data_IF_243878394523
#
_entry.id   IF_243878394523
#
_cell.length_a   1.000
_cell.length_b   1.000
_cell.length_c   1.000
_cell.angle_alpha   90.00
_cell.angle_beta   90.00
_cell.angle_gamma   90.00
#
_symmetry.space_group_name_H-M   'P 1'
#
loop_
_entity.id
_entity.type
_entity.pdbx_description
1 polymer ?
#
# COMPACT_ATOMS: atom_id res chain seq x y z
N UNK A 1 8.54 9.75 4.87
CA UNK A 1 7.78 10.85 4.07
C UNK A 1 5.54 10.21 4.40
N UNK A 2 5.12 11.03 5.23
CA UNK A 2 3.35 10.41 5.11
C UNK A 2 2.47 10.49 4.23
N UNK A 3 2.54 9.89 2.81
CA UNK A 3 1.87 10.88 1.70
C UNK A 3 0.73 10.47 1.79
N UNK A 4 -0.15 9.84 2.42
CA UNK A 4 -1.73 9.94 2.64
C UNK A 4 -1.99 11.47 3.32
N UNK A 5 -1.44 12.50 4.10
CA UNK A 5 -1.36 13.58 4.92
C UNK A 5 -1.04 14.64 3.20
N UNK A 6 -0.63 14.57 2.60
CA UNK A 6 -0.31 15.08 1.09
C UNK A 6 -1.01 14.99 0.05
N UNK A 7 -1.37 14.25 0.46
CA UNK A 7 -2.71 13.40 -1.02
C UNK A 7 -3.66 14.32 -1.42
N UNK A 8 -4.13 15.17 -0.92
CA UNK A 8 -5.34 15.68 -1.13
C UNK A 8 -4.38 17.37 -1.69
N UNK A 9 -3.38 17.48 -1.30
CA UNK A 9 -2.62 18.55 -2.05
C UNK A 9 -2.23 18.31 -3.28
N UNK A 10 -1.42 16.78 -3.83
CA UNK A 10 -0.95 16.60 -4.56
C UNK A 10 -2.37 16.59 -5.61
N UNK A 11 -3.29 16.29 -5.39
CA UNK A 11 -4.46 15.98 -6.16
C UNK A 11 -5.11 17.09 -7.00
N UNK A 12 -5.07 18.55 -5.56
CA UNK A 12 -5.36 19.69 -6.39
C UNK A 12 -4.52 20.40 -6.91
N UNK A 13 -2.26 20.49 -6.98
CA UNK A 13 -1.49 20.67 -7.53
C UNK A 13 -1.46 19.91 -9.00
N UNK A 14 -2.34 18.90 -9.12
CA UNK A 14 -2.61 18.49 -10.29
C UNK A 14 -3.95 18.64 -11.22
N UNK A 15 -4.78 19.69 -10.83
CA UNK A 15 -5.61 20.88 -11.55
C UNK A 15 -7.10 20.10 -11.53
N UNK A 16 -7.13 18.89 -10.54
CA UNK A 16 -8.49 18.64 -9.79
C UNK A 16 -9.26 19.07 -9.52
N UNK A 17 -10.14 19.36 -9.66
CA UNK A 17 -11.19 20.65 -8.62
C UNK A 17 -12.52 19.95 -8.35
N UNK A 18 -12.64 20.63 -6.90
CA UNK A 18 -13.47 20.13 -5.90
C UNK A 18 -13.16 18.29 -5.14
N UNK A 19 -11.57 18.46 -4.78
CA UNK A 19 -10.92 17.38 -3.80
C UNK A 19 -11.50 17.53 -2.78
N UNK A 20 -12.55 15.95 -2.58
CA UNK A 20 -12.78 15.36 -0.67
C UNK A 20 -11.98 14.40 -1.04
N UNK A 21 -11.91 14.70 1.10
CA UNK A 21 -10.29 13.67 1.36
C UNK A 21 -11.69 12.94 2.51
N UNK A 22 -11.46 11.69 2.79
CA UNK A 22 -12.19 10.57 3.78
C UNK A 22 -11.08 10.04 3.91
N UNK A 23 -10.84 10.07 5.92
CA UNK A 23 -10.15 8.95 6.10
C UNK A 23 -10.36 8.28 7.19
N UNK A 24 -10.55 6.85 6.85
CA UNK A 24 -11.24 5.50 7.56
C UNK A 24 -10.05 4.61 8.20
N UNK A 25 -10.08 4.08 9.21
CA UNK A 25 -9.36 2.43 9.64
C UNK A 25 -9.71 1.89 8.55
N UNK A 26 -8.60 1.61 8.00
CA UNK A 26 -8.83 0.30 6.57
C UNK A 26 -8.11 -0.81 7.49
N UNK A 27 -8.59 -2.34 7.82
CA UNK A 27 -8.58 -3.01 8.61
C UNK A 27 -7.02 -4.00 7.98
N UNK A 28 -6.22 -3.60 8.40
CA UNK A 28 -4.66 -4.44 8.69
C UNK A 28 -4.18 -5.24 9.68
N UNK A 29 -4.10 -6.66 9.44
CA UNK A 29 -4.31 -7.39 10.98
C UNK A 29 -5.39 -7.50 11.81
N UNK A 30 -4.99 -7.99 12.94
CA UNK A 30 -5.79 -8.50 13.87
C UNK A 30 -6.52 -7.08 14.91
N UNK A 31 -6.19 -5.93 14.19
CA UNK A 31 -6.63 -5.10 15.88
C UNK A 31 -8.22 -4.82 15.95
N UNK A 32 -9.08 -4.98 14.79
CA UNK A 32 -10.45 -4.59 15.01
C UNK A 32 -10.88 -5.20 15.95
N UNK A 33 -11.63 -4.73 16.46
CA UNK A 33 -13.02 -5.51 17.34
C UNK A 33 -14.22 -6.15 17.11
N UNK A 34 -14.54 -5.93 15.96
CA UNK A 34 -15.74 -6.42 14.90
C UNK A 34 -15.09 -7.52 14.52
N UNK A 35 -15.99 -8.73 14.60
CA UNK A 35 -15.53 -10.47 14.04
C UNK A 35 -14.55 -9.99 13.04
N UNK A 36 -15.77 -9.59 12.22
CA UNK A 36 -15.76 -9.64 10.23
C UNK A 36 -14.52 -8.93 9.95
N UNK A 37 -14.46 -6.91 10.54
CA UNK A 37 -13.17 -6.90 10.40
C UNK A 37 -11.85 -7.66 10.82
N UNK A 38 -11.78 -8.09 11.71
CA UNK A 38 -10.68 -8.68 12.03
C UNK A 38 -10.36 -9.58 11.26
N UNK A 39 -10.89 -10.28 10.47
CA UNK A 39 -10.93 -11.55 9.45
C UNK A 39 -10.45 -10.84 8.11
N UNK A 40 -11.01 -9.85 7.99
CA UNK A 40 -10.58 -9.19 6.43
C UNK A 40 -9.02 -8.36 6.93
N UNK A 41 -8.75 -8.30 7.48
CA UNK A 41 -7.36 -7.19 8.37
C UNK A 41 -6.40 -8.53 7.98
N UNK A 42 -7.07 -9.60 8.39
CA UNK A 42 -6.03 -10.74 8.15
C UNK A 42 -5.98 -11.16 6.81
N UNK A 43 -7.33 -11.32 6.25
CA UNK A 43 -6.87 -12.05 4.31
C UNK A 43 -5.91 -10.49 4.10
N UNK A 44 -6.23 -9.24 4.26
CA UNK A 44 -5.59 -8.06 3.87
C UNK A 44 -4.28 -8.21 4.14
N UNK A 45 -3.76 -8.58 5.14
CA UNK A 45 -2.09 -8.96 5.90
C UNK A 45 -1.52 -10.02 4.74
N UNK A 46 -2.54 -11.31 4.64
CA UNK A 46 -1.83 -12.16 3.60
C UNK A 46 -1.85 -12.17 1.98
N UNK A 47 -2.95 -11.41 1.65
CA UNK A 47 -2.76 -10.82 0.70
C UNK A 47 -1.44 -9.80 0.16
N UNK A 48 -1.21 -9.42 1.17
CA UNK A 48 0.17 -8.14 0.98
C UNK A 48 1.69 -9.37 1.09
N UNK A 49 1.89 -10.22 2.07
CA UNK A 49 2.81 -10.87 2.27
C UNK A 49 3.21 -12.16 1.08
N UNK A 50 1.57 -12.35 0.61
CA UNK A 50 1.78 -13.38 -0.73
C UNK A 50 2.32 -12.81 -1.75
N UNK A 51 1.01 -12.01 -2.02
CA UNK A 51 1.46 -11.06 -2.97
C UNK A 51 2.46 -10.10 -3.37
N UNK A 52 3.74 -9.65 -2.39
CA UNK A 52 4.39 -8.53 -2.41
C UNK A 52 5.13 -8.66 -3.91
N UNK A 53 5.78 -9.60 -4.34
CA UNK A 53 6.33 -9.86 -5.41
C UNK A 53 5.98 -9.22 -6.65
N UNK A 54 4.73 -9.40 -6.74
CA UNK A 54 4.01 -9.57 -8.11
C UNK A 54 3.41 -7.40 -7.77
N UNK A 55 3.82 -6.78 -6.86
CA UNK A 55 3.64 -5.58 -6.51
C UNK A 55 4.98 -4.72 -6.80
N UNK A 56 5.69 -5.54 -6.94
CA UNK A 56 7.70 -4.54 -6.83
C UNK A 56 8.03 -5.21 -8.12
N UNK A 57 7.45 -6.23 -8.75
CA UNK A 57 8.20 -6.95 -10.06
C UNK A 57 8.63 -6.40 -11.25
N UNK A 58 7.04 -5.88 -11.61
CA UNK A 58 7.14 -5.27 -12.95
C UNK A 58 7.55 -3.34 -12.42
N UNK A 59 7.22 -3.00 -11.52
CA UNK A 59 7.15 -1.16 -11.23
C UNK A 59 9.07 -0.94 -10.89
N UNK A 60 9.03 -1.72 -9.93
CA UNK A 60 10.92 -1.60 -9.86
C UNK A 60 11.81 -1.95 -10.63
N UNK A 61 11.44 -2.98 -11.52
CA UNK A 61 12.58 -3.69 -12.80
C UNK A 61 12.45 -2.49 -13.61
N UNK A 62 11.13 -2.40 -14.22
CA UNK A 62 11.00 -1.35 -15.90
C UNK A 62 11.18 0.18 -14.91
N UNK A 63 10.60 0.53 -14.21
CA UNK A 63 10.38 2.19 -13.84
C UNK A 63 11.77 2.57 -13.09
N UNK A 64 12.30 1.45 -11.75
CA UNK A 64 13.17 2.32 -11.14
C UNK A 64 14.16 1.51 -11.55
N UNK A 65 14.22 0.40 -12.17
CA UNK A 65 15.75 0.12 -12.60
C UNK A 65 16.41 -1.18 -11.58
N UNK A 66 15.96 -1.31 -10.60
CA UNK A 66 16.14 -2.36 -9.91
C UNK A 66 16.66 -3.63 -10.38
N UNK A 67 17.62 -4.19 -9.95
CA UNK A 67 18.10 -5.89 -10.40
C UNK A 67 17.17 -6.39 -9.41
N UNK A 68 17.21 -8.16 -10.48
CA UNK A 68 16.11 -8.93 -9.33
C UNK A 68 16.59 -9.17 -8.33
N UNK A 69 17.85 -9.20 -7.90
CA UNK A 69 17.92 -9.53 -6.53
C UNK A 69 18.40 -7.88 -5.79
N UNK A 70 17.57 -7.24 -6.21
CA UNK A 70 17.82 -5.79 -5.41
C UNK A 70 16.43 -5.90 -4.93
N UNK A 71 15.41 -6.36 -6.13
CA UNK A 71 13.85 -6.77 -5.45
C UNK A 71 14.08 -7.69 -4.41
N UNK A 72 14.04 -9.23 -4.08
CA UNK A 72 14.20 -9.74 -3.26
C UNK A 72 14.76 -9.44 -2.40
N UNK A 73 16.06 -8.74 -1.92
CA UNK A 73 16.07 -7.86 -0.80
C UNK A 73 15.31 -7.11 -0.27
N UNK A 74 14.74 -6.66 -1.12
CA UNK A 74 13.92 -5.48 -0.80
C UNK A 74 12.53 -5.78 -0.18
N UNK A 75 12.20 -7.27 -0.50
CA UNK A 75 11.12 -8.30 -0.19
C UNK A 75 11.13 -8.99 0.90
N UNK A 76 12.63 -8.98 1.16
CA UNK A 76 12.80 -10.04 2.34
C UNK A 76 12.65 -9.22 3.33
N UNK A 77 11.95 -8.36 3.98
CA UNK A 77 12.35 -7.86 4.72
C UNK A 77 10.64 -7.78 5.42
N UNK A 78 11.25 -8.20 6.84
CA UNK A 78 10.05 -9.22 7.46
C UNK A 78 9.35 -8.01 8.77
#
# INVERSE_FOLDING_TARGET
MNPARSTKEWVGNAGFQQVKQQIFKSPVRNWPRDARLKECGVFTTLNFVEGIQDFTDKLFRDVLGLSEQGIEVLNAGK
#
